data_IF_547691687355
#
_entry.id   IF_547691687355
#
_cell.length_a   1.000
_cell.length_b   1.000
_cell.length_c   1.000
_cell.angle_alpha   90.00
_cell.angle_beta   90.00
_cell.angle_gamma   90.00
#
_symmetry.space_group_name_H-M   'P 1'
#
loop_
_entity.id
_entity.type
_entity.pdbx_description
1 polymer ?
#
# COMPACT_ATOMS: atom_id res chain seq x y z
N UNK A 1 -7.87 21.33 46.77
CA UNK A 1 -7.58 19.84 46.42
C UNK A 1 -8.33 19.33 45.19
N UNK A 2 -7.99 20.23 44.19
CA UNK A 2 -8.31 20.12 42.34
C UNK A 2 -7.26 19.96 41.41
N UNK A 3 -5.87 19.61 41.97
CA UNK A 3 -5.05 19.65 41.05
C UNK A 3 -4.15 18.14 41.02
N UNK A 4 -4.90 17.19 40.87
CA UNK A 4 -4.64 16.08 40.75
C UNK A 4 -4.90 15.33 40.20
N UNK A 5 -6.27 15.67 39.31
CA UNK A 5 -6.76 15.33 38.25
C UNK A 5 -6.22 15.43 36.97
N UNK A 6 -6.10 16.79 36.88
CA UNK A 6 -5.08 17.23 35.89
C UNK A 6 -3.81 16.96 35.29
N UNK A 7 -3.07 16.45 36.72
CA UNK A 7 -2.10 15.63 36.21
C UNK A 7 -2.24 14.42 35.66
N UNK A 8 -2.87 13.48 35.93
CA UNK A 8 -3.32 12.42 35.95
C UNK A 8 -3.93 11.93 34.31
N UNK A 9 -4.69 12.73 33.89
CA UNK A 9 -4.98 13.24 32.33
C UNK A 9 -4.21 13.63 31.35
N UNK A 10 -3.04 14.33 31.84
CA UNK A 10 -2.00 14.58 30.83
C UNK A 10 -0.67 13.58 31.06
N UNK A 11 -1.05 12.71 32.25
CA UNK A 11 -0.04 11.62 31.85
C UNK A 11 -0.44 10.74 31.31
N UNK A 12 -1.75 10.17 31.45
CA UNK A 12 -2.19 9.21 30.10
C UNK A 12 -2.23 9.50 29.06
N UNK A 13 -2.37 11.10 28.37
CA UNK A 13 -2.32 11.22 26.90
C UNK A 13 -0.43 11.16 26.86
N UNK A 14 0.06 11.27 27.45
CA UNK A 14 1.82 10.90 27.27
C UNK A 14 1.76 9.63 27.28
N UNK A 15 1.00 8.96 28.19
CA UNK A 15 1.34 7.16 27.78
C UNK A 15 0.60 6.76 26.31
N UNK A 16 -0.34 7.02 26.14
CA UNK A 16 -1.32 7.09 24.81
C UNK A 16 -0.56 7.54 23.84
N UNK A 17 0.36 8.47 23.74
CA UNK A 17 1.07 8.99 22.54
C UNK A 17 2.42 8.29 22.78
N UNK A 18 3.03 7.92 23.78
CA UNK A 18 4.38 6.98 23.73
C UNK A 18 3.98 5.73 23.10
N UNK A 19 2.77 5.07 23.52
CA UNK A 19 2.59 3.56 23.35
C UNK A 19 1.93 3.52 21.79
N UNK A 20 1.09 4.70 21.23
CA UNK A 20 0.90 4.70 19.79
C UNK A 20 2.36 5.09 18.77
N UNK A 21 3.34 5.68 20.10
CA UNK A 21 5.23 6.20 18.69
C UNK A 21 5.30 4.57 18.32
N UNK A 22 5.28 3.94 20.05
CA UNK A 22 5.83 2.65 20.01
C UNK A 22 5.15 1.71 18.98
N UNK A 23 3.58 1.82 19.27
CA UNK A 23 3.24 1.11 18.07
C UNK A 23 2.97 1.76 16.63
N UNK A 24 3.58 2.78 16.77
CA UNK A 24 4.09 3.21 14.98
C UNK A 24 6.02 2.56 14.73
N UNK A 25 6.22 2.68 15.55
CA UNK A 25 7.30 1.57 15.96
C UNK A 25 7.34 0.98 15.59
N UNK A 26 6.59 0.03 14.78
CA UNK A 26 6.79 -1.45 14.08
C UNK A 26 7.88 -1.21 13.20
N UNK A 27 8.87 -1.77 13.63
CA UNK A 27 10.51 -2.18 13.44
C UNK A 27 10.32 -2.72 11.81
N UNK A 28 10.84 -1.42 11.39
CA UNK A 28 10.68 -0.94 9.25
C UNK A 28 11.97 -1.90 9.38
N UNK A 29 12.87 -2.38 10.07
CA UNK A 29 14.38 -2.95 10.11
C UNK A 29 13.87 -4.09 9.38
N UNK A 30 13.21 -4.92 10.13
CA UNK A 30 13.25 -6.61 9.97
C UNK A 30 12.49 -7.10 8.45
N UNK A 31 11.57 -5.90 8.13
CA UNK A 31 10.91 -6.52 6.94
C UNK A 31 11.45 -5.52 5.34
N UNK A 32 11.94 -4.67 5.49
CA UNK A 32 13.07 -4.14 5.31
C UNK A 32 14.53 -4.72 4.83
N UNK A 33 15.03 -5.86 5.97
CA UNK A 33 15.70 -6.79 5.49
C UNK A 33 15.40 -7.93 4.49
N UNK A 34 14.14 -8.03 5.08
CA UNK A 34 13.43 -9.61 4.28
C UNK A 34 13.75 -9.70 2.76
N UNK A 35 12.67 -8.15 2.69
CA UNK A 35 12.58 -7.56 1.41
C UNK A 35 14.30 -7.26 0.32
N UNK A 36 15.00 -7.00 0.66
CA UNK A 36 16.39 -6.81 0.67
C UNK A 36 17.40 -7.95 0.74
N UNK A 37 16.72 -8.79 1.09
CA UNK A 37 17.45 -9.92 0.88
C UNK A 37 17.15 -11.15 -0.20
N UNK A 38 16.06 -11.03 -0.43
CA UNK A 38 15.09 -11.67 -1.39
C UNK A 38 15.50 -10.43 -2.63
N UNK A 39 15.53 -9.41 -2.94
CA UNK A 39 15.67 -8.74 -3.73
C UNK A 39 16.83 -9.65 -3.79
N UNK A 40 18.01 -9.53 -3.28
CA UNK A 40 19.71 -10.02 -3.46
C UNK A 40 19.75 -11.57 -4.05
N UNK A 41 18.75 -12.11 -3.74
CA UNK A 41 18.17 -13.42 -4.09
C UNK A 41 18.27 -13.73 -5.16
N UNK A 42 16.86 -12.86 -6.32
CA UNK A 42 16.67 -12.49 -7.42
C UNK A 42 17.56 -12.65 -7.95
N UNK A 43 18.85 -11.74 -7.62
CA UNK A 43 19.97 -10.93 -8.22
C UNK A 43 20.75 -12.08 -8.27
N UNK A 44 21.16 -12.50 -7.05
CA UNK A 44 21.86 -13.45 -7.51
C UNK A 44 21.79 -14.96 -8.88
N UNK A 45 20.10 -15.56 -8.61
CA UNK A 45 19.41 -16.47 -9.69
C UNK A 45 19.90 -15.78 -11.28
N UNK A 46 20.37 -14.78 -11.17
CA UNK A 46 20.25 -14.48 -12.52
C UNK A 46 22.01 -14.55 -13.09
N UNK A 47 22.65 -15.09 -12.33
CA UNK A 47 23.78 -15.54 -12.78
C UNK A 47 24.48 -17.36 -12.35
N UNK A 48 23.02 -17.56 -11.75
CA UNK A 48 22.96 -19.13 -12.46
C UNK A 48 22.21 -19.88 -13.32
N UNK A 49 22.58 -20.88 -13.51
CA UNK A 49 21.92 -21.36 -14.86
C UNK A 49 20.23 -21.76 -14.44
N UNK A 50 19.51 -20.62 -15.32
CA UNK A 50 17.97 -20.40 -15.95
C UNK A 50 17.81 -21.83 -16.90
N UNK A 51 18.26 -22.16 -17.69
CA UNK A 51 17.88 -23.36 -18.63
C UNK A 51 19.31 -23.96 -19.18
N UNK A 52 19.62 -25.42 -19.38
CA UNK A 52 21.01 -25.59 -19.55
C UNK A 52 22.06 -24.87 -19.21
N UNK A 53 22.63 -24.44 -19.93
CA UNK A 53 24.22 -23.56 -19.91
C UNK A 53 23.66 -22.22 -19.72
N UNK A 54 22.13 -21.62 -20.19
CA UNK A 54 21.62 -20.02 -20.36
C UNK A 54 21.48 -19.54 -18.65
N UNK A 55 22.28 -18.24 -18.36
CA UNK A 55 22.35 -17.57 -17.09
C UNK A 55 20.70 -17.26 -17.58
N UNK A 56 20.22 -16.11 -16.22
CA UNK A 56 19.34 -15.67 -16.07
C UNK A 56 19.65 -13.82 -17.01
N UNK A 57 20.99 -13.76 -16.89
CA UNK A 57 21.42 -12.60 -17.81
C UNK A 57 21.13 -12.80 -19.14
N UNK A 58 21.51 -13.88 -20.00
CA UNK A 58 21.50 -14.53 -20.83
C UNK A 58 20.51 -14.67 -21.67
N UNK A 59 19.26 -14.80 -20.54
CA UNK A 59 17.96 -14.71 -21.08
C UNK A 59 17.23 -13.43 -21.14
N UNK A 60 17.91 -12.79 -20.46
CA UNK A 60 17.62 -11.24 -20.31
C UNK A 60 17.81 -10.11 -21.69
N UNK A 61 19.29 -10.44 -21.94
CA UNK A 61 19.54 -10.18 -23.31
C UNK A 61 19.19 -10.62 -24.58
N UNK A 62 18.71 -11.77 -24.22
CA UNK A 62 18.58 -12.76 -25.41
C UNK A 62 19.88 -13.39 -26.59
N UNK A 63 20.99 -13.88 -25.85
CA UNK A 63 22.32 -13.99 -26.74
C UNK A 63 21.95 -14.83 -27.28
N UNK A 64 23.09 -15.39 -27.90
CA UNK A 64 23.04 -16.81 -28.67
C UNK A 64 22.96 -18.07 -27.89
N UNK A 65 23.95 -17.81 -26.81
CA UNK A 65 23.44 -18.55 -26.00
C UNK A 65 21.77 -19.32 -26.01
N UNK A 66 21.44 -18.21 -25.55
CA UNK A 66 19.82 -18.39 -25.36
C UNK A 66 19.06 -18.82 -26.21
N UNK A 67 19.65 -18.18 -27.32
CA UNK A 67 19.07 -18.91 -28.67
C UNK A 67 19.01 -20.22 -29.14
N UNK A 68 20.15 -20.77 -28.49
CA UNK A 68 20.40 -22.13 -29.02
C UNK A 68 20.04 -23.20 -28.18
N UNK A 69 19.83 -22.70 -26.67
CA UNK A 69 18.74 -23.34 -25.81
C UNK A 69 17.09 -23.24 -25.94
N UNK A 70 17.26 -22.53 -26.91
CA UNK A 70 15.65 -22.12 -27.46
C UNK A 70 14.31 -21.56 -26.39
N UNK A 71 15.11 -20.44 -25.43
CA UNK A 71 14.47 -19.68 -24.41
C UNK A 71 13.30 -19.03 -25.08
N UNK A 72 12.12 -19.64 -23.99
CA UNK A 72 10.93 -19.55 -24.37
C UNK A 72 10.18 -18.29 -23.96
N UNK A 73 8.71 -17.59 -24.80
CA UNK A 73 8.76 -16.28 -24.57
C UNK A 73 8.58 -15.71 -22.97
N UNK A 74 7.80 -16.87 -21.95
CA UNK A 74 7.63 -16.78 -21.15
C UNK A 74 8.74 -17.15 -20.44
N UNK A 75 9.65 -17.39 -20.21
CA UNK A 75 11.19 -17.48 -19.62
C UNK A 75 11.49 -15.94 -19.20
N UNK A 76 11.95 -15.45 -20.88
CA UNK A 76 11.95 -14.19 -21.48
C UNK A 76 11.38 -12.83 -20.45
N UNK A 77 9.92 -13.15 -20.68
CA UNK A 77 9.10 -12.16 -19.90
C UNK A 77 9.22 -11.94 -18.36
N UNK A 78 9.29 -13.53 -17.83
CA UNK A 78 9.34 -13.37 -16.53
C UNK A 78 10.73 -12.85 -15.95
N UNK A 79 12.21 -13.04 -16.40
CA UNK A 79 13.13 -12.32 -16.35
C UNK A 79 13.29 -10.94 -16.26
N UNK A 80 12.51 -10.55 -17.11
CA UNK A 80 12.40 -8.69 -17.40
C UNK A 80 11.50 -8.57 -16.46
N UNK A 81 10.40 -8.92 -15.89
CA UNK A 81 9.36 -8.35 -14.97
C UNK A 81 10.11 -9.17 -13.46
N UNK A 82 10.76 -9.43 -13.19
CA UNK A 82 11.47 -10.12 -12.16
C UNK A 82 12.94 -9.01 -11.79
N UNK A 83 13.49 -8.69 -12.91
CA UNK A 83 14.24 -7.24 -12.65
C UNK A 83 13.91 -5.91 -12.68
N UNK A 84 12.67 -5.70 -13.41
CA UNK A 84 11.78 -4.31 -13.36
C UNK A 84 11.13 -4.40 -11.68
N UNK A 85 10.29 -5.31 -11.34
CA UNK A 85 9.50 -5.22 -10.69
C UNK A 85 9.78 -5.58 -9.32
N UNK A 86 10.79 -6.99 -9.27
CA UNK A 86 11.07 -7.66 -8.02
C UNK A 86 11.72 -7.30 -7.79
N UNK A 87 13.28 -6.71 -8.37
CA UNK A 87 14.26 -5.77 -8.14
C UNK A 87 14.44 -4.64 -8.00
N UNK A 88 14.01 -3.59 -9.32
CA UNK A 88 13.94 -2.56 -9.82
C UNK A 88 12.95 -1.87 -8.74
N UNK A 89 11.36 -1.45 -8.86
CA UNK A 89 11.03 -1.34 -7.83
C UNK A 89 10.55 -1.57 -6.75
N UNK A 90 11.08 -2.98 -6.05
CA UNK A 90 11.04 -2.88 -4.53
C UNK A 90 12.49 -2.57 -3.87
N UNK A 91 13.49 -2.15 -4.62
CA UNK A 91 14.31 -1.46 -4.36
C UNK A 91 13.84 0.10 -4.26
N UNK A 92 13.25 0.50 -5.13
CA UNK A 92 12.80 1.78 -5.22
C UNK A 92 12.14 1.94 -3.94
N UNK A 93 10.58 1.17 -3.81
CA UNK A 93 10.35 1.14 -2.52
C UNK A 93 10.63 1.64 -1.22
N UNK A 94 11.90 0.76 -1.26
CA UNK A 94 12.43 0.17 -0.07
C UNK A 94 13.27 1.97 0.23
N UNK A 95 13.93 2.61 -0.54
CA UNK A 95 14.71 3.52 -0.69
C UNK A 95 13.82 5.10 -0.60
N UNK A 96 12.81 4.99 -1.23
CA UNK A 96 11.90 6.06 -1.41
C UNK A 96 10.93 5.69 -0.31
N UNK A 97 10.31 4.39 0.08
CA UNK A 97 9.49 4.06 1.88
C UNK A 97 8.21 5.30 0.75
N UNK A 98 7.72 4.68 -0.91
CA UNK A 98 6.59 5.75 -1.33
C UNK A 98 5.71 4.64 -1.29
N UNK A 99 4.55 4.54 -0.94
CA UNK A 99 3.51 3.64 -0.93
C UNK A 99 3.01 2.79 -2.12
N UNK A 100 3.04 4.53 -3.12
CA UNK A 100 2.60 3.71 -4.76
C UNK A 100 3.57 2.82 -5.41
N UNK A 101 4.89 3.09 -5.37
CA UNK A 101 6.06 1.87 -5.71
C UNK A 101 5.74 0.36 -4.53
N UNK A 102 5.05 0.51 -3.29
CA UNK A 102 5.09 -1.09 -3.18
C UNK A 102 3.94 -1.72 -4.00
N UNK A 103 3.16 -0.72 -4.00
CA UNK A 103 1.58 -1.54 -4.61
C UNK A 103 2.47 -2.06 -6.62
N UNK A 104 2.58 -0.97 -6.82
CA UNK A 104 3.54 -1.30 -8.60
C UNK A 104 4.76 -2.27 -7.87
N UNK A 105 5.25 -2.19 -7.02
CA UNK A 105 6.16 -3.51 -7.11
C UNK A 105 5.29 -5.20 -6.86
N UNK A 106 4.10 -4.93 -5.84
CA UNK A 106 3.30 -5.88 -5.65
C UNK A 106 2.81 -6.80 -7.00
N UNK A 107 1.78 -5.87 -7.69
CA UNK A 107 1.27 -6.03 -8.41
C UNK A 107 1.83 -6.53 -9.60
N UNK A 108 3.33 -5.88 -9.64
CA UNK A 108 4.03 -6.55 -11.14
C UNK A 108 4.69 -7.91 -10.58
N UNK A 109 5.56 -7.87 -9.56
CA UNK A 109 5.56 -8.92 -8.75
C UNK A 109 4.95 -10.45 -8.86
N UNK A 110 3.16 -10.18 -8.92
CA UNK A 110 2.49 -10.68 -8.68
C UNK A 110 2.05 -11.39 -10.82
N UNK A 111 2.33 -10.65 -11.08
CA UNK A 111 2.09 -11.07 -12.45
C UNK A 111 3.26 -11.81 -12.41
N UNK A 112 4.80 -11.55 -12.59
CA UNK A 112 5.80 -12.54 -12.44
C UNK A 112 6.06 -13.56 -12.22
N UNK A 113 5.35 -13.77 -10.80
CA UNK A 113 5.20 -15.20 -9.89
C UNK A 113 4.50 -15.85 -11.30
N UNK A 114 3.06 -15.61 -11.62
CA UNK A 114 2.87 -16.40 -12.49
C UNK A 114 3.34 -16.38 -14.10
N UNK A 115 4.09 -15.45 -14.64
CA UNK A 115 4.74 -16.13 -15.88
C UNK A 115 5.86 -16.66 -15.32
N UNK A 116 6.83 -16.97 -14.23
CA UNK A 116 7.54 -17.78 -13.51
C UNK A 116 6.97 -19.31 -13.38
N UNK A 117 5.56 -19.77 -13.14
CA UNK A 117 5.10 -20.53 -12.67
C UNK A 117 5.35 -21.06 -15.05
N UNK A 118 4.55 -20.08 -15.64
CA UNK A 118 4.52 -20.94 -17.34
C UNK A 118 5.88 -21.06 -17.60
N UNK A 119 6.87 -20.39 -16.90
CA UNK A 119 8.15 -20.37 -17.51
C UNK A 119 9.39 -21.78 -17.17
N UNK A 120 8.70 -22.64 -16.19
CA UNK A 120 9.40 -23.55 -15.45
C UNK A 120 8.84 -24.27 -15.89
N UNK A 121 6.97 -24.58 -16.11
CA UNK A 121 6.12 -25.26 -16.68
C UNK A 121 6.71 -25.77 -18.15
N UNK A 122 6.80 -24.69 -19.19
CA UNK A 122 7.46 -24.62 -20.66
C UNK A 122 8.62 -25.39 -20.62
N UNK A 123 9.40 -25.35 -19.80
CA UNK A 123 10.57 -26.10 -19.62
C UNK A 123 10.54 -27.74 -18.94
N UNK A 124 9.57 -27.55 -17.86
CA UNK A 124 9.15 -29.35 -18.19
C UNK A 124 8.43 -30.06 -18.88
N UNK A 125 7.66 -29.10 -19.88
CA UNK A 125 7.26 -29.98 -21.20
C UNK A 125 7.74 -29.66 -22.46
N UNK A 126 8.86 -29.11 -22.61
CA UNK A 126 10.04 -28.67 -23.79
C UNK A 126 10.17 -30.12 -24.48
N UNK A 127 9.90 -30.34 -25.23
CA UNK A 127 10.14 -31.49 -26.00
C UNK A 127 11.91 -31.86 -26.54
N UNK A 128 12.81 -33.02 -26.42
CA UNK A 128 13.70 -33.15 -26.29
C UNK A 128 14.48 -33.11 -27.76
N UNK A 129 15.81 -31.93 -27.85
CA UNK A 129 16.52 -31.79 -27.11
C UNK A 129 17.02 -30.97 -25.84
N UNK A 130 15.64 -30.08 -25.95
CA UNK A 130 15.53 -29.12 -25.29
C UNK A 130 16.21 -29.27 -23.44
N UNK A 131 16.99 -28.49 -22.90
CA UNK A 131 17.46 -28.69 -21.56
C UNK A 131 16.06 -28.21 -20.68
N UNK A 132 15.71 -28.89 -19.81
CA UNK A 132 14.80 -28.51 -18.09
C UNK A 132 15.09 -27.51 -17.61
N UNK A 133 14.15 -26.58 -16.79
CA UNK A 133 14.50 -25.80 -15.83
C UNK A 133 16.12 -25.94 -14.85
N UNK A 134 16.45 -24.81 -15.00
CA UNK A 134 17.85 -24.39 -13.74
C UNK A 134 17.17 -24.22 -13.07
N UNK A 135 18.46 -24.62 -11.98
CA UNK A 135 17.76 -24.22 -10.65
C UNK A 135 18.07 -22.53 -10.60
N UNK A 136 18.37 -21.79 -11.45
CA UNK A 136 18.53 -20.31 -11.22
C UNK A 136 17.11 -19.60 -11.55
N UNK A 137 16.69 -20.33 -12.33
CA UNK A 137 14.63 -20.28 -12.78
C UNK A 137 14.19 -20.39 -11.26
N UNK A 138 14.30 -21.54 -11.15
CA UNK A 138 13.16 -22.10 -9.85
C UNK A 138 13.69 -21.23 -8.73
N UNK A 139 14.58 -20.95 -8.14
CA UNK A 139 15.31 -20.10 -6.73
C UNK A 139 14.68 -18.79 -7.34
N UNK A 140 14.68 -18.17 -8.75
CA UNK A 140 14.62 -16.76 -8.49
C UNK A 140 12.48 -16.60 -8.86
N UNK A 141 11.86 -17.43 -9.06
CA UNK A 141 10.57 -17.81 -9.39
C UNK A 141 9.94 -18.34 -7.65
N UNK A 142 10.99 -18.78 -6.89
CA UNK A 142 10.43 -19.35 -5.67
C UNK A 142 10.66 -17.79 -4.74
N UNK A 143 11.83 -17.27 -4.95
CA UNK A 143 12.00 -15.71 -4.58
C UNK A 143 10.96 -14.41 -4.99
N UNK A 144 10.38 -14.86 -6.02
CA UNK A 144 9.58 -14.07 -6.74
C UNK A 144 8.13 -13.89 -5.94
N UNK A 145 7.93 -15.23 -5.59
CA UNK A 145 6.85 -15.55 -4.86
C UNK A 145 6.29 -15.09 -3.21
N UNK A 146 7.66 -15.20 -2.49
CA UNK A 146 7.87 -14.91 -1.19
C UNK A 146 8.12 -13.63 -1.21
N UNK A 147 8.37 -12.60 -1.98
CA UNK A 147 8.74 -11.36 -2.18
C UNK A 147 7.17 -10.91 -2.65
N UNK A 148 6.19 -11.40 -3.23
CA UNK A 148 4.78 -10.82 -3.56
C UNK A 148 4.38 -10.67 -2.38
N UNK A 149 4.17 -12.28 -1.78
CA UNK A 149 3.35 -12.03 -0.55
C UNK A 149 3.94 -11.04 0.72
N UNK A 150 5.24 -10.75 1.00
CA UNK A 150 5.59 -9.89 1.75
C UNK A 150 5.61 -8.22 1.18
N UNK A 151 4.72 -8.09 -0.05
CA UNK A 151 4.72 -6.63 -0.17
C UNK A 151 3.38 -7.09 0.05
N UNK A 152 2.51 -7.82 -0.47
CA UNK A 152 1.12 -8.21 -0.34
C UNK A 152 0.43 -7.57 1.60
N UNK A 153 1.46 -8.37 2.00
CA UNK A 153 1.15 -8.10 3.78
C UNK A 153 1.24 -6.98 4.19
N UNK A 154 2.34 -6.07 3.41
CA UNK A 154 3.07 -4.99 3.45
C UNK A 154 1.41 -3.51 3.22
N UNK A 155 1.13 -3.98 2.31
CA UNK A 155 0.33 -3.02 1.72
C UNK A 155 -0.86 -3.28 2.18
N UNK A 156 -1.16 -4.44 2.40
CA UNK A 156 -2.43 -4.51 3.15
C UNK A 156 -2.49 -3.96 5.12
N UNK A 157 -1.16 -4.83 5.20
CA UNK A 157 -1.25 -4.04 7.06
C UNK A 157 -1.64 -2.31 6.97
N UNK A 158 -0.92 -1.31 5.91
CA UNK A 158 -1.36 -0.21 5.52
C UNK A 158 -2.96 0.12 5.26
N UNK A 159 -3.30 -0.53 4.31
CA UNK A 159 -4.74 -0.43 4.34
C UNK A 159 -5.35 -0.70 5.51
N UNK A 160 -5.59 -1.22 6.51
CA UNK A 160 -6.48 -1.54 7.19
C UNK A 160 -5.79 -1.04 8.41
N UNK A 161 -4.83 0.03 8.56
CA UNK A 161 -4.35 0.85 9.78
C UNK A 161 -5.28 2.44 9.17
N UNK A 162 -5.41 2.71 7.49
CA UNK A 162 -5.77 3.57 6.87
C UNK A 162 -7.48 4.02 7.34
N UNK A 163 -7.81 2.50 6.84
CA UNK A 163 -9.36 2.28 7.00
C UNK A 163 -9.64 2.42 8.61
N UNK A 164 -9.39 1.77 9.58
CA UNK A 164 -9.40 2.23 10.72
C UNK A 164 -9.59 3.34 11.25
N UNK A 165 -8.29 4.31 10.90
CA UNK A 165 -8.15 5.78 11.23
C UNK A 165 -9.50 6.65 10.57
N UNK A 166 -9.76 6.32 9.61
CA UNK A 166 -10.93 6.63 8.90
C UNK A 166 -12.16 6.50 9.26
N UNK A 167 -12.70 5.43 10.07
CA UNK A 167 -13.56 4.86 10.26
C UNK A 167 -13.82 5.73 12.00
N UNK A 168 -12.68 6.05 13.13
CA UNK A 168 -12.48 6.75 14.34
C UNK A 168 -13.08 7.90 14.17
N UNK A 169 -12.28 8.58 12.58
CA UNK A 169 -12.72 10.24 12.10
C UNK A 169 -14.41 10.00 12.02
N UNK A 170 -15.21 9.55 11.54
CA UNK A 170 -16.29 9.51 11.17
C UNK A 170 -17.13 9.19 12.48
N UNK A 171 -16.68 8.40 13.19
CA UNK A 171 -17.38 8.37 14.43
C UNK A 171 -17.19 9.27 15.98
N UNK A 172 -15.77 9.87 15.52
CA UNK A 172 -16.24 11.23 16.43
C UNK A 172 -16.53 12.30 15.70
N UNK A 173 -16.88 12.28 14.61
CA UNK A 173 -17.83 13.27 13.88
C UNK A 173 -19.39 13.09 14.33
N UNK A 174 -20.03 11.99 14.27
CA UNK A 174 -21.01 11.55 14.54
C UNK A 174 -21.41 11.97 15.92
N UNK A 175 -20.49 11.99 17.03
CA UNK A 175 -20.70 12.25 18.38
C UNK A 175 -20.77 13.42 18.39
N UNK A 176 -19.49 14.12 17.59
CA UNK A 176 -19.36 15.88 17.74
C UNK A 176 -21.03 16.30 17.06
N UNK A 177 -21.56 16.07 16.32
CA UNK A 177 -23.09 16.42 15.99
C UNK A 177 -24.31 15.97 16.64
N UNK A 178 -24.32 14.90 16.98
CA UNK A 178 -24.94 14.21 17.96
C UNK A 178 -24.95 15.22 19.32
N UNK A 179 -23.82 15.37 20.08
CA UNK A 179 -23.63 16.44 21.33
C UNK A 179 -24.42 17.86 20.65
N UNK A 180 -23.72 18.15 19.13
CA UNK A 180 -24.50 19.44 19.23
C UNK A 180 -25.74 19.75 19.19
N UNK A 181 -26.73 18.87 18.50
CA UNK A 181 -28.25 18.70 18.56
C UNK A 181 -29.14 18.36 20.14
N UNK A 182 -27.94 17.44 20.87
CA UNK A 182 -28.38 17.89 22.45
C UNK A 182 -28.56 19.16 22.78
N UNK A 183 -27.50 19.44 22.60
CA UNK A 183 -27.40 21.30 23.16
C UNK A 183 -27.60 22.22 22.43
N UNK A 184 -28.87 22.08 21.37
CA UNK A 184 -29.10 22.99 20.98
C UNK A 184 -30.66 22.88 20.88
N UNK A 185 -31.07 21.40 21.60
CA UNK A 185 -32.45 21.33 21.84
C UNK A 185 -32.47 21.46 23.77
N UNK A 186 -31.64 21.19 24.30
CA UNK A 186 -31.22 21.73 25.61
C UNK A 186 -31.12 23.58 25.89
N UNK A 187 -31.25 23.86 25.35
CA UNK A 187 -31.40 25.50 24.98
C UNK A 187 -32.59 26.17 25.29
N UNK A 188 -33.15 26.80 26.81
CA UNK A 188 -33.97 27.43 26.69
C UNK A 188 -34.49 28.62 25.84
N UNK A 189 -35.26 28.41 24.72
CA UNK A 189 -36.14 29.58 23.88
C UNK A 189 -35.71 30.54 24.56
N UNK A 190 -34.65 31.07 24.20
CA UNK A 190 -34.55 32.96 24.75
C UNK A 190 -35.03 33.48 23.83
N UNK A 191 -36.45 34.07 24.35
CA UNK A 191 -37.55 34.83 23.63
C UNK A 191 -36.55 35.59 22.87
N UNK A 192 -36.92 36.25 21.23
CA UNK A 192 -36.40 36.98 20.46
C UNK A 192 -36.76 38.16 21.02
N UNK A 193 -35.94 38.98 21.98
CA UNK A 193 -36.42 40.65 22.24
C UNK A 193 -37.60 41.11 21.00
N UNK A 194 -38.48 41.37 21.06
CA UNK A 194 -39.68 41.61 20.19
C UNK A 194 -38.89 42.89 19.56
N UNK A 195 -38.62 42.57 17.97
CA UNK A 195 -38.44 44.19 17.33
C UNK A 195 -39.62 44.81 17.06
N UNK A 196 -40.22 45.75 18.13
CA UNK A 196 -40.35 46.75 18.19
C UNK A 196 -40.67 47.49 17.08
N UNK A 197 -40.72 47.59 15.78
CA UNK A 197 -40.31 48.66 15.00
C UNK A 197 -41.28 49.62 15.06
N UNK A 198 -41.12 50.80 15.95
CA UNK A 198 -41.71 51.70 15.80
C UNK A 198 -42.14 53.36 14.99
N UNK A 199 -40.94 52.96 13.12
CA UNK A 199 -41.27 53.32 12.47
C UNK A 199 -41.68 52.68 10.74
N UNK A 200 -42.72 52.42 10.98
CA UNK A 200 -43.19 52.09 9.45
C UNK A 200 -44.08 53.49 8.97
N UNK A 201 -43.62 53.79 7.83
CA UNK A 201 -43.63 54.83 7.39
C UNK A 201 -45.44 54.85 6.88
N UNK A 202 -46.11 55.61 7.08
CA UNK A 202 -47.71 55.54 6.61
C UNK A 202 -47.45 55.48 4.95
N UNK A 203 -48.26 54.71 4.49
CA UNK A 203 -47.85 54.62 2.72
C UNK A 203 -49.37 56.03 2.36
N UNK A 204 -49.00 56.88 1.37
CA UNK A 204 -49.78 57.79 0.83
C UNK A 204 -50.79 57.64 0.34
N UNK A 205 -51.96 57.72 0.54
CA UNK A 205 -53.22 57.24 -0.59
C UNK A 205 -53.30 57.13 -1.72
N UNK A 206 -53.75 56.32 -2.71
CA UNK A 206 -54.03 56.07 -3.62
C UNK A 206 -54.75 57.31 -4.65
N UNK A 207 -54.64 58.33 -5.50
CA UNK A 207 -56.29 59.05 -5.87
C UNK A 207 -57.07 57.81 -6.76
N UNK A 208 -58.35 58.19 -6.52
CA UNK A 208 -59.34 57.47 -7.39
C UNK A 208 -59.40 58.64 -8.69
N UNK A 209 -59.15 58.21 -9.78
CA UNK A 209 -59.60 58.58 -10.95
C UNK A 209 -60.64 58.53 -11.67
N UNK A 210 -61.64 59.24 -12.32
CA UNK A 210 -62.72 59.20 -12.80
C UNK A 210 -63.17 58.18 -13.49
#
# INVERSE_FOLDING_TARGET
>A
MLTHEGDFDQFKGDLDAVERKIAREFDPGVRAMVVAILVFVVLISFVLPHTGDTKGFDALVGDDIAIRDGISLPSRVFVWLALVFSVGFSTAALLTRRWALAWVALAGSAVASVLGMLAVWSRQTAPEPHPGPGFGLVIAWLAVIVLTFHWARVVWSRTAVQLAAEDERRRSAAQRNHRGLLDEIDKPDVEKPGTDNPDSPEEPGKPETP
#
